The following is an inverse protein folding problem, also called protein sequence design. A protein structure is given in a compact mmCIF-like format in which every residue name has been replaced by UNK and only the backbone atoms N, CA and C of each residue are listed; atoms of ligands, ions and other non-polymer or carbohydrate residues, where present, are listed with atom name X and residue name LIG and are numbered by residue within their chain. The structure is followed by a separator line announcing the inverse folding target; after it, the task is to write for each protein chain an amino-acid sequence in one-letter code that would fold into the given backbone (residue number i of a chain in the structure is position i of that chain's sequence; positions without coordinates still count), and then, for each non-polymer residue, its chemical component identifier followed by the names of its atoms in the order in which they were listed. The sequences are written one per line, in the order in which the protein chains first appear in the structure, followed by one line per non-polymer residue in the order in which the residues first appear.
data_IF_344850197744
#
_entry.id   IF_344850197744
#
_cell.length_a   1.000
_cell.length_b   1.000
_cell.length_c   1.000
_cell.angle_alpha   90.00
_cell.angle_beta   90.00
_cell.angle_gamma   90.00
#
_symmetry.space_group_name_H-M   'P 1'
#
loop_
_entity.id
_entity.type
_entity.pdbx_description
1 polymer ?
#
# COMPACT_ATOMS: atom_id res chain seq x y z
N UNK A 1 19.65 22.13 41.39
CA UNK A 1 21.10 22.38 40.37
C UNK A 1 21.08 21.11 39.86
N UNK A 2 20.99 20.72 38.83
CA UNK A 2 21.38 20.16 37.75
C UNK A 2 22.54 19.42 36.98
N UNK A 3 22.62 17.80 37.05
CA UNK A 3 23.15 16.95 36.31
C UNK A 3 23.03 15.84 36.33
N UNK A 4 22.00 14.95 35.22
CA UNK A 4 22.04 15.04 33.97
C UNK A 4 23.95 14.70 33.71
N UNK A 5 23.60 13.01 33.34
CA UNK A 5 24.69 12.59 32.52
C UNK A 5 24.17 10.97 31.93
N UNK A 6 23.29 10.85 30.99
CA UNK A 6 23.24 9.52 30.30
C UNK A 6 23.95 9.60 29.08
N UNK A 7 24.76 8.59 29.12
CA UNK A 7 25.74 8.14 28.75
C UNK A 7 25.33 8.03 27.35
N UNK A 8 26.45 8.22 26.59
CA UNK A 8 26.55 8.59 25.10
C UNK A 8 26.68 7.08 24.58
N UNK A 9 26.17 6.23 24.04
CA UNK A 9 26.62 4.79 23.25
C UNK A 9 27.84 4.91 22.24
N UNK A 10 29.21 4.79 22.89
CA UNK A 10 30.21 5.12 21.82
C UNK A 10 30.44 4.74 20.76
N UNK A 11 30.63 5.38 19.60
CA UNK A 11 31.07 5.07 18.28
C UNK A 11 32.22 5.10 18.16
N UNK A 12 33.26 4.61 18.85
CA UNK A 12 34.60 4.51 18.84
C UNK A 12 34.93 2.98 18.58
N UNK A 13 35.09 2.22 16.96
CA UNK A 13 35.86 0.94 16.86
C UNK A 13 35.16 -0.18 16.06
N UNK A 14 34.21 0.59 15.20
CA UNK A 14 33.75 -0.35 14.16
C UNK A 14 34.15 -0.39 13.27
N UNK A 15 34.63 -1.73 12.64
CA UNK A 15 35.03 -1.68 11.20
C UNK A 15 34.57 -1.04 10.31
N UNK A 16 35.19 -0.16 9.27
CA UNK A 16 34.35 0.23 7.85
C UNK A 16 33.69 -0.33 7.54
N UNK A 17 33.70 -2.09 7.25
CA UNK A 17 32.95 -3.41 6.64
C UNK A 17 31.74 -2.95 7.57
N UNK A 18 31.85 -3.36 8.44
CA UNK A 18 30.69 -3.46 9.32
C UNK A 18 29.46 -2.38 8.95
N UNK A 19 30.22 -1.23 9.19
CA UNK A 19 29.24 0.39 9.55
C UNK A 19 28.72 0.35 8.32
N UNK A 20 29.37 0.03 6.78
CA UNK A 20 28.94 0.07 5.66
C UNK A 20 27.39 -0.92 5.50
N UNK A 21 27.84 -1.93 5.92
CA UNK A 21 26.46 -3.47 6.20
C UNK A 21 25.98 -2.84 6.92
N UNK A 22 25.58 -1.87 7.99
CA UNK A 22 25.26 -1.89 8.72
C UNK A 22 24.00 -0.70 8.00
N UNK A 23 24.75 0.00 7.42
CA UNK A 23 23.95 1.42 6.41
C UNK A 23 23.54 0.94 5.13
N UNK A 24 23.86 0.10 4.66
CA UNK A 24 23.22 -0.70 3.33
C UNK A 24 21.73 -1.15 4.27
N UNK A 25 21.71 -2.13 5.25
CA UNK A 25 20.68 -2.80 5.94
C UNK A 25 19.44 -1.50 6.27
N UNK A 26 20.02 -0.40 6.76
CA UNK A 26 19.28 0.91 7.07
C UNK A 26 18.48 1.33 5.90
N UNK A 27 19.61 1.51 4.68
CA UNK A 27 18.53 2.43 3.90
C UNK A 27 17.33 0.72 3.28
N UNK A 28 17.52 0.14 3.37
CA UNK A 28 16.34 -1.09 2.77
C UNK A 28 15.41 -1.32 3.69
N UNK A 29 15.64 -0.85 5.44
CA UNK A 29 14.82 -0.68 5.85
C UNK A 29 12.90 0.05 5.60
N UNK A 30 13.36 0.94 4.98
CA UNK A 30 12.39 1.28 4.26
C UNK A 30 11.77 0.49 2.87
N UNK A 31 10.56 -0.31 2.78
CA UNK A 31 10.12 -0.59 1.82
C UNK A 31 10.21 0.53 0.19
N UNK A 32 10.69 -0.26 -1.00
CA UNK A 32 11.24 0.88 -1.92
C UNK A 32 10.03 1.06 -2.59
N UNK A 33 8.49 0.32 -2.58
CA UNK A 33 7.32 0.87 -2.61
C UNK A 33 6.50 2.46 -2.21
N UNK A 34 7.29 2.74 -1.35
CA UNK A 34 7.13 3.50 -0.10
C UNK A 34 7.63 4.76 0.16
N UNK A 35 9.30 4.50 -0.53
CA UNK A 35 10.16 5.20 0.05
C UNK A 35 10.09 6.72 -0.70
N UNK A 36 9.92 6.70 -1.59
CA UNK A 36 9.36 8.14 -2.55
C UNK A 36 8.39 8.92 -1.40
N UNK A 37 7.59 8.55 -0.97
CA UNK A 37 6.44 9.24 -0.67
C UNK A 37 6.75 9.33 0.99
N UNK A 38 7.31 8.49 1.70
CA UNK A 38 7.99 8.82 2.47
C UNK A 38 9.17 9.76 3.14
N UNK A 39 9.98 9.90 2.06
CA UNK A 39 10.80 11.33 1.58
C UNK A 39 10.25 12.14 1.49
N UNK A 40 9.18 12.51 0.54
CA UNK A 40 8.22 13.56 0.26
C UNK A 40 7.80 14.21 1.76
N UNK A 41 6.84 13.36 1.90
CA UNK A 41 6.35 13.74 3.94
C UNK A 41 7.85 14.56 4.93
N UNK A 42 8.87 13.48 4.52
CA UNK A 42 9.68 14.33 5.59
C UNK A 42 10.46 15.79 4.83
N UNK A 43 10.42 15.61 3.44
CA UNK A 43 11.11 16.61 3.54
C UNK A 43 10.09 18.00 3.49
N UNK A 44 8.74 17.83 3.11
CA UNK A 44 8.00 18.61 3.39
C UNK A 44 7.83 18.92 5.10
N UNK A 45 8.12 18.29 5.69
CA UNK A 45 8.02 18.74 7.32
C UNK A 45 9.61 19.55 7.59
N UNK A 46 10.59 19.31 7.09
CA UNK A 46 11.54 19.72 6.87
C UNK A 46 11.79 21.22 6.39
N UNK A 47 11.42 21.23 5.30
CA UNK A 47 11.01 22.68 4.66
C UNK A 47 10.15 23.55 5.85
N UNK A 48 9.25 22.87 6.63
CA UNK A 48 8.45 23.83 7.13
C UNK A 48 9.42 24.18 8.94
N UNK A 49 10.27 23.37 8.99
CA UNK A 49 10.91 23.40 10.41
C UNK A 49 11.94 24.70 9.80
N UNK A 50 12.58 24.48 8.53
CA UNK A 50 13.65 25.90 8.18
C UNK A 50 12.91 26.61 8.48
N UNK A 51 11.86 27.22 7.14
CA UNK A 51 10.78 28.45 7.63
C UNK A 51 10.36 28.96 8.31
N UNK A 52 10.44 28.40 9.67
CA UNK A 52 10.33 28.20 11.37
C UNK A 52 11.37 28.83 11.77
N UNK A 53 12.88 28.50 11.58
CA UNK A 53 13.88 28.65 12.10
C UNK A 53 14.18 27.78 13.49
N UNK A 54 13.32 26.19 13.30
CA UNK A 54 13.09 25.52 14.38
C UNK A 54 14.38 24.81 14.20
N UNK A 55 15.16 24.10 15.16
CA UNK A 55 16.28 23.21 15.12
C UNK A 55 15.94 22.28 15.91
N UNK A 56 14.78 22.11 16.45
CA UNK A 56 13.80 20.81 17.53
C UNK A 56 13.39 20.16 16.76
N UNK A 57 13.69 18.72 17.43
CA UNK A 57 12.35 17.90 17.10
C UNK A 57 11.30 17.50 18.35
N UNK A 58 11.05 18.01 19.17
CA UNK A 58 10.61 18.17 20.28
C UNK A 58 9.00 17.92 20.29
N UNK A 59 8.80 16.82 21.35
CA UNK A 59 7.27 17.06 21.03
C UNK A 59 6.19 18.18 20.44
N UNK A 60 6.41 19.15 21.73
CA UNK A 60 5.84 20.49 21.00
C UNK A 60 5.76 20.78 19.38
N UNK A 61 6.73 20.82 18.83
CA UNK A 61 7.16 20.64 17.25
C UNK A 61 6.13 19.86 16.41
N UNK A 62 6.45 19.07 16.72
CA UNK A 62 5.57 17.82 16.19
C UNK A 62 3.90 18.11 16.22
N UNK A 63 3.67 18.53 17.42
CA UNK A 63 1.97 18.62 18.17
C UNK A 63 1.83 19.86 17.26
N UNK A 64 2.21 21.04 17.15
CA UNK A 64 2.15 21.76 16.22
C UNK A 64 2.05 21.98 15.03
N UNK A 65 3.18 21.32 14.15
CA UNK A 65 2.43 20.82 12.84
C UNK A 65 1.84 19.84 12.27
N UNK A 66 1.78 18.80 13.28
CA UNK A 66 0.16 17.72 13.18
C UNK A 66 -0.87 18.73 13.17
N UNK A 67 -1.04 19.34 14.08
CA UNK A 67 -1.99 20.56 14.12
C UNK A 67 -2.28 21.11 12.96
N UNK A 68 -1.34 21.98 12.73
CA UNK A 68 -1.54 22.55 11.34
C UNK A 68 -1.92 21.61 10.21
N UNK A 69 -1.28 20.36 10.54
CA UNK A 69 -1.95 19.33 8.67
C UNK A 69 -3.45 19.07 9.56
N UNK A 70 -4.04 18.94 10.54
CA UNK A 70 -4.85 18.35 11.25
C UNK A 70 -5.97 19.22 10.70
N UNK A 71 -5.95 20.53 10.26
CA UNK A 71 -7.07 21.69 9.47
C UNK A 71 -7.12 21.24 7.88
N UNK A 72 -6.46 20.61 7.22
CA UNK A 72 -6.46 20.58 6.01
C UNK A 72 -7.16 18.99 5.29
N UNK A 73 -6.37 18.47 6.29
CA UNK A 73 -6.63 16.64 6.19
C UNK A 73 -7.02 15.68 6.65
N UNK A 74 -7.55 14.61 6.37
CA UNK A 74 -8.60 13.79 7.15
C UNK A 74 -8.02 12.94 8.02
N UNK A 75 -8.34 12.73 9.01
CA UNK A 75 -7.71 12.01 10.02
C UNK A 75 -6.78 10.95 9.90
N UNK A 76 -7.69 9.74 8.84
CA UNK A 76 -6.67 8.66 8.38
C UNK A 76 -5.86 9.01 7.60
N UNK A 77 -5.52 10.36 6.76
CA UNK A 77 -4.02 11.27 6.26
C UNK A 77 -2.98 11.02 7.35
N UNK A 78 -3.80 12.10 8.45
CA UNK A 78 -2.79 12.69 9.01
C UNK A 78 -2.08 11.49 10.03
N UNK A 79 -2.69 10.17 10.63
CA UNK A 79 -2.01 9.02 10.79
C UNK A 79 -0.99 8.79 9.77
N UNK A 80 -1.74 8.52 8.12
CA UNK A 80 -0.01 8.63 7.52
C UNK A 80 0.69 9.22 7.50
N UNK A 81 0.85 10.43 7.76
CA UNK A 81 1.60 11.11 7.78
C UNK A 81 2.44 11.41 8.67
N UNK A 82 1.81 10.84 9.75
CA UNK A 82 2.11 10.57 11.63
C UNK A 82 3.23 9.82 11.25
N UNK A 83 2.48 8.75 10.81
CA UNK A 83 3.62 7.04 10.55
C UNK A 83 4.62 7.22 9.67
N UNK A 84 4.76 7.78 8.49
CA UNK A 84 5.82 8.28 7.79
C UNK A 84 6.73 9.12 8.38
N UNK A 85 6.04 10.33 9.13
CA UNK A 85 7.31 10.89 10.02
C UNK A 85 8.12 10.13 10.81
N UNK A 86 7.48 9.25 11.38
CA UNK A 86 7.84 8.63 12.64
C UNK A 86 9.03 7.46 12.59
N UNK A 87 8.85 6.79 11.16
CA UNK A 87 9.53 6.06 10.18
C UNK A 87 10.97 6.55 9.70
N UNK A 88 10.63 8.25 9.39
CA UNK A 88 12.04 8.59 8.04
C UNK A 88 12.74 9.12 9.89
N UNK A 89 12.07 9.58 10.46
CA UNK A 89 12.54 10.12 11.94
C UNK A 89 13.52 9.15 13.23
N UNK A 90 13.20 8.29 13.08
CA UNK A 90 13.88 7.19 13.61
C UNK A 90 14.81 7.00 12.75
N UNK A 91 15.11 6.88 11.92
CA UNK A 91 15.90 6.10 10.51
C UNK A 91 16.88 7.73 10.60
N UNK A 92 16.70 8.66 10.11
CA UNK A 92 17.52 10.03 9.70
C UNK A 92 18.32 10.49 10.71
N UNK A 93 17.52 10.49 11.88
CA UNK A 93 17.53 11.25 12.95
C UNK A 93 17.93 10.74 14.92
N UNK A 94 17.12 9.63 14.48
CA UNK A 94 17.19 8.44 15.56
C UNK A 94 16.08 8.76 16.69
N UNK A 95 15.17 9.53 15.92
CA UNK A 95 14.26 10.65 16.66
C UNK A 95 12.93 9.35 17.12
N UNK A 96 12.71 9.02 18.06
CA UNK A 96 11.31 7.88 18.32
C UNK A 96 10.09 9.03 18.67
N UNK A 97 9.47 9.32 18.24
CA UNK A 97 8.20 10.23 18.19
C UNK A 97 6.83 9.46 18.79
N UNK A 98 7.32 8.03 19.05
CA UNK A 98 6.27 7.01 19.66
C UNK A 98 6.13 7.51 21.19
N UNK A 99 7.26 7.57 21.90
CA UNK A 99 7.02 8.08 22.89
C UNK A 99 6.35 9.61 23.51
N UNK A 100 5.86 10.39 22.01
CA UNK A 100 5.23 11.34 22.45
C UNK A 100 3.94 11.19 22.73
N UNK A 101 3.56 11.30 23.94
CA UNK A 101 1.77 11.07 24.59
C UNK A 101 0.95 11.63 24.36
N UNK A 102 0.97 13.45 24.02
CA UNK A 102 0.64 14.54 23.82
C UNK A 102 -0.05 14.19 22.81
N UNK A 103 1.25 14.14 21.53
CA UNK A 103 1.46 13.80 20.34
C UNK A 103 -0.19 12.95 19.60
N UNK A 104 0.38 11.72 20.50
CA UNK A 104 -0.67 10.40 20.32
C UNK A 104 -2.19 10.68 20.64
N UNK A 105 -2.45 11.75 22.16
CA UNK A 105 -3.79 11.85 21.99
C UNK A 105 -4.02 12.50 21.27
N UNK A 106 -3.52 13.35 20.63
CA UNK A 106 -4.22 14.57 19.77
C UNK A 106 -4.37 13.78 18.72
N UNK A 107 -3.84 12.75 18.21
CA UNK A 107 -4.21 11.77 16.71
C UNK A 107 -5.46 11.22 16.84
N UNK A 108 -5.31 10.08 18.33
CA UNK A 108 -6.61 9.95 18.69
C UNK A 108 -7.77 10.38 18.53
N UNK A 109 -7.90 11.76 19.39
CA UNK A 109 -8.98 12.72 19.81
C UNK A 109 -9.13 13.44 18.10
N UNK A 110 -8.41 13.52 17.25
CA UNK A 110 -9.15 14.12 15.78
C UNK A 110 -9.39 12.82 15.19
N UNK A 111 -9.80 11.79 15.23
CA UNK A 111 -10.23 10.63 14.94
C UNK A 111 -11.53 9.68 15.53
N UNK A 112 -11.76 10.68 16.69
CA UNK A 112 -13.41 10.16 16.91
C UNK A 112 -14.11 10.88 16.49
N UNK A 113 -15.33 9.55 16.09
CA UNK A 113 -16.34 9.81 15.03
C UNK A 113 -15.83 9.68 13.62
N UNK A 114 -14.72 9.70 13.07
CA UNK A 114 -14.28 9.53 11.86
C UNK A 114 -14.66 8.26 11.36
N UNK A 115 -15.52 8.33 10.03
CA UNK A 115 -16.28 7.08 9.22
C UNK A 115 -15.18 7.31 8.01
N UNK A 116 -14.54 6.54 7.21
CA UNK A 116 -14.05 6.40 6.01
C UNK A 116 -14.96 5.96 5.16
N UNK A 117 -15.24 7.56 4.07
CA UNK A 117 -15.77 6.85 3.06
C UNK A 117 -15.32 5.85 2.48
N UNK A 118 -16.34 4.98 1.88
CA UNK A 118 -16.10 3.25 1.70
C UNK A 118 -16.58 3.62 -0.02
N UNK A 119 -16.33 2.69 -1.41
CA UNK A 119 -16.92 2.87 -2.24
C UNK A 119 -18.38 2.10 -2.18
N UNK A 120 -19.11 2.38 -2.84
CA UNK A 120 -20.41 1.73 -3.22
C UNK A 120 -20.36 0.25 -3.11
N UNK A 121 -21.26 -0.65 -3.37
CA UNK A 121 -21.23 -2.25 -3.12
C UNK A 121 -21.84 -2.45 -3.86
N UNK A 122 -22.03 -2.96 -5.34
CA UNK A 122 -22.98 -3.83 -6.22
C UNK A 122 -23.53 -5.03 -5.51
N UNK A 123 -24.55 -4.81 -5.81
CA UNK A 123 -26.04 -6.02 -5.32
C UNK A 123 -25.95 -7.24 -6.83
N UNK A 124 -26.15 -8.52 -6.09
CA UNK A 124 -26.78 -9.56 -6.90
C UNK A 124 -27.26 -9.12 -8.44
N UNK A 125 -28.20 -8.46 -8.39
CA UNK A 125 -29.19 -8.17 -9.09
C UNK A 125 -28.28 -7.39 -10.17
N UNK A 126 -27.43 -6.47 -10.22
CA UNK A 126 -26.48 -5.41 -10.88
C UNK A 126 -25.01 -6.39 -11.02
N UNK A 127 -24.72 -7.15 -10.89
CA UNK A 127 -23.73 -8.08 -10.95
C UNK A 127 -24.40 -9.53 -12.33
N UNK A 128 -25.33 -10.13 -12.04
CA UNK A 128 -26.11 -10.54 -12.98
C UNK A 128 -26.09 -9.76 -14.28
N UNK A 129 -27.10 -8.57 -14.22
CA UNK A 129 -27.18 -7.75 -15.06
C UNK A 129 -26.14 -7.29 -16.15
N UNK A 130 -25.12 -7.21 -15.18
CA UNK A 130 -23.86 -6.82 -16.12
C UNK A 130 -23.30 -7.59 -16.83
N UNK A 131 -23.14 -8.94 -16.12
CA UNK A 131 -22.74 -10.37 -17.34
C UNK A 131 -23.90 -10.77 -18.26
N UNK A 132 -24.62 -11.03 -18.14
CA UNK A 132 -25.66 -11.67 -18.90
C UNK A 132 -26.09 -10.52 -19.96
N UNK A 133 -26.52 -8.85 -19.88
CA UNK A 133 -27.28 -7.92 -20.55
C UNK A 133 -26.27 -7.14 -21.07
N UNK A 134 -25.07 -6.84 -20.55
CA UNK A 134 -23.94 -5.99 -21.28
C UNK A 134 -23.27 -6.40 -22.35
N UNK A 135 -22.99 -5.81 -23.23
CA UNK A 135 -22.28 -6.35 -24.32
C UNK A 135 -21.33 -6.61 -24.28
N UNK A 136 -20.42 -7.63 -24.56
CA UNK A 136 -18.84 -8.09 -24.96
C UNK A 136 -17.84 -7.50 -25.45
N UNK A 137 -18.39 -7.10 -26.44
CA UNK A 137 -16.98 -6.18 -27.32
C UNK A 137 -16.99 -4.79 -27.07
N UNK A 138 -17.65 -4.75 -25.95
CA UNK A 138 -16.71 -3.35 -24.99
C UNK A 138 -16.28 -3.65 -23.13
N UNK A 139 -17.20 -4.41 -23.09
CA UNK A 139 -17.10 -4.88 -21.61
C UNK A 139 -16.44 -6.30 -21.21
N UNK A 140 -16.02 -7.49 -21.93
CA UNK A 140 -16.03 -8.68 -21.65
C UNK A 140 -14.62 -9.16 -20.73
N UNK A 141 -13.30 -7.84 -20.94
CA UNK A 141 -12.36 -7.91 -20.30
C UNK A 141 -12.89 -7.35 -18.87
N UNK A 142 -13.51 -6.39 -18.89
CA UNK A 142 -13.83 -5.90 -17.50
C UNK A 142 -15.36 -7.12 -16.50
N UNK A 143 -16.22 -7.89 -17.33
CA UNK A 143 -16.74 -9.48 -17.29
C UNK A 143 -15.52 -10.25 -16.24
N UNK A 144 -14.66 -10.49 -16.89
CA UNK A 144 -13.72 -11.66 -16.58
C UNK A 144 -12.98 -10.99 -15.21
N UNK A 145 -12.26 -9.21 -15.70
CA UNK A 145 -11.54 -9.02 -14.17
C UNK A 145 -13.03 -9.03 -12.75
N UNK A 146 -14.27 -8.97 -13.31
CA UNK A 146 -15.59 -9.47 -11.90
C UNK A 146 -15.22 -10.28 -11.62
N UNK A 147 -15.55 -10.92 -12.58
CA UNK A 147 -15.73 -12.97 -12.33
C UNK A 147 -14.63 -13.22 -11.18
N UNK A 148 -13.15 -13.14 -11.80
CA UNK A 148 -12.24 -13.54 -11.11
C UNK A 148 -11.81 -12.59 -9.78
N UNK A 149 -12.24 -11.24 -10.23
CA UNK A 149 -11.74 -10.64 -8.92
C UNK A 149 -13.23 -10.48 -7.69
N UNK A 150 -14.30 -11.49 -7.59
CA UNK A 150 -15.37 -12.29 -6.67
C UNK A 150 -15.03 -13.22 -6.40
N UNK A 151 -15.05 -14.14 -7.58
CA UNK A 151 -14.21 -15.82 -7.21
C UNK A 151 -13.09 -16.03 -6.29
N UNK A 152 -12.04 -14.99 -6.63
CA UNK A 152 -10.63 -14.72 -5.59
C UNK A 152 -10.71 -14.02 -4.95
N UNK A 153 -11.48 -13.46 -4.41
CA UNK A 153 -11.50 -11.67 -3.25
C UNK A 153 -10.10 -10.91 -4.15
N UNK A 154 -10.16 -11.06 -5.04
CA UNK A 154 -8.88 -10.28 -5.71
C UNK A 154 -8.67 -8.85 -5.52
N UNK A 155 -7.64 -8.35 -5.18
CA UNK A 155 -7.24 -6.88 -4.89
C UNK A 155 -6.75 -6.67 -6.88
N UNK A 156 -7.33 -5.58 -6.71
CA UNK A 156 -6.79 -5.11 -8.68
C UNK A 156 -5.27 -5.09 -8.88
N UNK A 157 -4.66 -4.84 -7.91
CA UNK A 157 -2.84 -5.23 -8.28
C UNK A 157 -2.79 -6.49 -8.27
N UNK A 158 -3.47 -7.56 -7.91
CA UNK A 158 -3.26 -8.73 -8.55
C UNK A 158 -3.76 -9.32 -9.70
N UNK A 159 -5.09 -8.78 -10.07
CA UNK A 159 -5.73 -8.80 -11.34
C UNK A 159 -4.91 -8.64 -12.51
N UNK A 160 -3.83 -6.95 -12.32
CA UNK A 160 -3.20 -6.83 -13.13
C UNK A 160 -1.62 -7.25 -13.33
N UNK A 161 -1.28 -8.06 -12.38
CA UNK A 161 -0.28 -9.43 -12.20
C UNK A 161 -0.28 -10.41 -12.70
N UNK A 162 -1.86 -10.87 -12.56
CA UNK A 162 -2.24 -12.30 -13.58
C UNK A 162 -1.41 -12.67 -14.54
N UNK A 163 -0.75 -13.89 -14.66
CA UNK A 163 -0.67 -13.96 -16.16
C UNK A 163 -1.26 -15.49 -16.44
N UNK A 164 -0.97 -15.63 -17.63
CA UNK A 164 -1.70 -16.94 -18.68
C UNK A 164 -1.68 -18.47 -17.82
N UNK A 165 -0.23 -18.13 -17.44
CA UNK A 165 0.11 -19.42 -16.94
C UNK A 165 -0.50 -19.85 -15.63
N UNK A 166 -1.22 -18.65 -15.28
CA UNK A 166 -2.21 -19.18 -13.71
C UNK A 166 -2.98 -19.54 -13.97
N UNK A 167 -3.92 -19.99 -14.82
CA UNK A 167 -5.18 -20.19 -15.01
C UNK A 167 -4.92 -21.98 -15.60
N UNK A 168 -5.17 -22.62 -15.11
CA UNK A 168 -5.25 -23.74 -15.71
C UNK A 168 -6.83 -24.80 -15.81
N UNK A 169 -6.32 -24.76 -17.17
CA UNK A 169 -7.74 -25.90 -17.49
C UNK A 169 -8.48 -27.11 -16.66
N UNK A 170 -9.55 -27.72 -15.93
CA UNK A 170 -9.39 -28.99 -15.83
C UNK A 170 -11.10 -29.19 -16.76
N UNK A 171 -11.39 -29.39 -17.85
CA UNK A 171 -12.49 -29.50 -18.93
C UNK A 171 -13.30 -28.56 -18.50
N UNK A 172 -14.69 -28.56 -17.90
CA UNK A 172 -15.34 -27.60 -17.30
C UNK A 172 -14.63 -26.24 -16.12
N UNK A 173 -13.99 -26.38 -15.84
CA UNK A 173 -13.59 -25.90 -14.15
C UNK A 173 -12.06 -25.11 -15.10
N UNK A 174 -12.07 -24.20 -13.98
CA UNK A 174 -10.71 -23.29 -14.38
C UNK A 174 -9.85 -23.18 -12.92
N UNK A 175 -8.86 -23.70 -12.72
CA UNK A 175 -8.09 -23.20 -11.32
C UNK A 175 -7.40 -22.55 -11.37
N UNK A 176 -7.70 -21.27 -10.76
CA UNK A 176 -6.76 -20.02 -11.02
C UNK A 176 -6.15 -19.60 -9.47
N UNK A 177 -4.94 -19.58 -9.80
CA UNK A 177 -3.44 -19.28 -8.72
C UNK A 177 -2.96 -17.90 -8.95
N UNK A 178 -3.25 -17.74 -7.45
CA UNK A 178 -2.98 -15.96 -7.56
C UNK A 178 -1.48 -16.12 -6.82
N UNK A 179 -0.49 -15.82 -7.50
CA UNK A 179 1.09 -15.96 -6.92
C UNK A 179 1.35 -15.05 -6.17
N UNK A 180 2.57 -14.98 -5.30
CA UNK A 180 2.56 -14.13 -3.84
C UNK A 180 2.52 -12.99 -4.15
N UNK A 181 1.55 -12.46 -2.83
CA UNK A 181 1.34 -11.18 -2.52
C UNK A 181 1.70 -10.57 -1.60
N UNK A 182 1.32 -9.07 -1.31
CA UNK A 182 1.78 -8.21 -0.74
C UNK A 182 2.15 -8.98 1.00
N UNK A 183 1.51 -10.28 0.79
CA UNK A 183 1.37 -10.59 2.24
C UNK A 183 2.30 -11.96 2.43
N UNK A 184 2.97 -12.29 1.58
CA UNK A 184 3.84 -13.39 1.04
C UNK A 184 2.88 -15.08 0.84
N UNK A 185 1.53 -14.68 0.99
CA UNK A 185 0.78 -16.45 0.82
C UNK A 185 0.43 -16.12 -0.88
N UNK A 186 0.31 -17.24 -1.17
CA UNK A 186 -0.74 -17.26 -2.63
C UNK A 186 -1.71 -18.27 -2.00
N UNK A 187 -2.57 -18.26 -3.15
CA UNK A 187 -4.06 -19.13 -3.11
C UNK A 187 -4.35 -19.37 -4.21
N UNK A 188 -5.40 -20.36 -4.29
CA UNK A 188 -5.84 -21.19 -5.21
C UNK A 188 -7.58 -21.15 -5.00
N UNK A 189 -7.99 -20.73 -6.15
CA UNK A 189 -9.51 -21.25 -6.51
C UNK A 189 -10.19 -21.60 -7.62
N UNK A 190 -11.46 -21.80 -7.69
CA UNK A 190 -11.76 -22.72 -8.91
C UNK A 190 -12.61 -21.53 -9.03
N UNK A 191 -13.15 -21.55 -10.93
CA UNK A 191 -14.57 -21.25 -11.45
C UNK A 191 -15.01 -21.84 -12.41
N UNK A 192 -16.25 -22.05 -12.10
CA UNK A 192 -16.89 -23.33 -13.16
C UNK A 192 -18.41 -22.67 -13.91
N UNK A 193 -18.75 -23.78 -14.61
CA UNK A 193 -19.84 -23.23 -15.57
C UNK A 193 -19.70 -21.72 -16.32
N UNK A 194 -20.67 -21.42 -16.46
CA UNK A 194 -20.79 -20.33 -17.05
C UNK A 194 -20.24 -18.73 -16.76
N UNK A 195 -19.76 -18.55 -15.94
CA UNK A 195 -18.41 -16.93 -15.44
C UNK A 195 -17.12 -18.64 -15.94
N UNK A 196 -16.94 -19.50 -16.38
CA UNK A 196 -15.25 -20.22 -16.59
C UNK A 196 -15.20 -19.92 -18.11
N UNK A 197 -16.67 -20.11 -18.56
CA UNK A 197 -17.40 -19.91 -20.34
C UNK A 197 -16.87 -18.75 -20.65
N UNK A 198 -17.51 -17.14 -19.82
CA UNK A 198 -16.52 -16.21 -20.33
C UNK A 198 -15.36 -15.52 -20.12
N UNK A 199 -14.36 -16.13 -18.95
CA UNK A 199 -13.30 -16.13 -18.98
C UNK A 199 -12.18 -16.97 -20.45
N UNK A 200 -12.90 -17.90 -20.62
CA UNK A 200 -12.06 -19.06 -21.59
C UNK A 200 -12.88 -17.73 -22.82
N UNK A 201 -13.84 -17.54 -23.77
CA UNK A 201 -13.97 -16.30 -24.21
C UNK A 201 -13.09 -15.55 -24.29
N UNK A 202 -12.92 -14.21 -23.01
CA UNK A 202 -11.90 -13.98 -23.49
C UNK A 202 -10.38 -14.13 -23.83
N UNK A 203 -9.74 -15.19 -23.35
CA UNK A 203 -8.81 -16.07 -23.47
C UNK A 203 -8.55 -16.60 -24.93
N UNK A 204 -9.72 -16.77 -25.87
CA UNK A 204 -9.65 -17.47 -27.04
C UNK A 204 -9.16 -16.16 -28.12
N UNK A 205 -9.49 -14.74 -27.77
CA UNK A 205 -9.33 -13.74 -28.18
C UNK A 205 -8.21 -12.70 -28.22
N UNK A 206 -7.46 -13.85 -27.22
CA UNK A 206 -5.86 -13.11 -26.73
C UNK A 206 -4.82 -12.84 -28.52
N UNK A 207 -4.62 -11.96 -28.99
CA UNK A 207 -3.79 -11.93 -30.24
C UNK A 207 -2.30 -12.77 -29.80
N UNK A 208 -1.59 -13.22 -30.52
CA UNK A 208 -0.45 -14.27 -30.86
C UNK A 208 0.37 -13.63 -30.94
N UNK A 209 0.31 -12.40 -31.44
CA UNK A 209 1.69 -11.16 -31.27
C UNK A 209 1.70 -10.53 -30.06
N UNK A 210 0.80 -11.10 -28.44
CA UNK A 210 0.93 -10.72 -27.00
C UNK A 210 2.38 -10.52 -26.96
N UNK A 211 3.09 -9.86 -26.58
CA UNK A 211 4.81 -9.33 -26.11
C UNK A 211 4.58 -9.52 -24.22
N UNK A 212 3.84 -9.50 -23.77
CA UNK A 212 3.80 -9.91 -22.53
C UNK A 212 3.13 -10.80 -21.96
N UNK A 213 3.01 -12.07 -21.13
CA UNK A 213 2.46 -13.16 -20.23
C UNK A 213 1.39 -12.87 -19.41
N UNK A 214 1.21 -10.88 -19.23
CA UNK A 214 0.10 -11.13 -18.56
C UNK A 214 -1.30 -11.78 -19.33
N UNK A 215 -2.57 -12.22 -18.42
CA UNK A 215 -4.39 -12.47 -18.82
C UNK A 215 -4.45 -11.08 -19.28
N UNK A 216 -4.49 -9.91 -18.65
CA UNK A 216 -5.53 -9.09 -19.27
C UNK A 216 -4.44 -7.72 -19.90
N UNK A 217 -5.13 -7.90 -21.05
CA UNK A 217 -4.15 -6.75 -21.83
C UNK A 217 -4.80 -5.57 -22.25
N UNK A 218 -4.12 -4.37 -22.58
CA UNK A 218 -4.54 -3.32 -23.00
C UNK A 218 -4.40 -2.72 -24.03
N UNK A 219 -5.25 -2.32 -24.79
CA UNK A 219 -4.88 -1.76 -25.99
C UNK A 219 -4.78 -0.57 -26.45
#
# INVERSE_FOLDING_TARGET
MVSSDSESDDVFGIPEKIAEAAKNVEQNLLSTKSKSRYETTYLTFMNWRKEKNINSFSENVLLAYISKLSKKTKPSTLWSQYSMLKSTLITKHNVNIHSYSKLTAFLKRKSNGFKSKKSKVFTSNEIRKFLNEVPDDQYLATKVALIIGIAGACRGNELTKLNVENIEHHGSLLLIRIPDTKTKISRLYTIEGKFAEIVKKYETLRPQYATTNRFFLNF
#
